data_IF_992403724557
#
_entry.id   IF_992403724557
#
_cell.length_a   1.000
_cell.length_b   1.000
_cell.length_c   1.000
_cell.angle_alpha   90.00
_cell.angle_beta   90.00
_cell.angle_gamma   90.00
#
_symmetry.space_group_name_H-M   'P 1'
#
loop_
_entity.id
_entity.type
_entity.pdbx_description
1 polymer ?
#
# COMPACT_ATOMS: atom_id res chain seq x y z
N UNK A 1 -9.23 13.80 -24.20
CA UNK A 1 -8.78 13.40 -23.37
C UNK A 1 -9.34 14.00 -22.10
N UNK A 2 -9.28 13.44 -21.28
CA UNK A 2 -10.12 14.07 -19.82
C UNK A 2 -9.65 14.92 -19.21
N UNK A 3 -9.94 15.97 -18.84
CA UNK A 3 -9.32 17.05 -17.92
C UNK A 3 -8.39 16.40 -16.87
N UNK A 4 -9.32 15.10 -16.24
CA UNK A 4 -8.58 14.67 -14.71
C UNK A 4 -8.14 13.46 -15.07
N UNK A 5 -7.53 13.21 -15.69
CA UNK A 5 -6.67 12.08 -16.55
C UNK A 5 -5.20 12.56 -17.13
N UNK A 6 -4.48 12.34 -16.55
CA UNK A 6 -2.52 12.44 -16.46
C UNK A 6 -2.08 11.53 -16.85
N UNK A 7 -0.72 11.63 -18.31
CA UNK A 7 -0.24 10.08 -18.54
C UNK A 7 1.46 10.88 -18.35
N UNK A 8 1.52 9.90 -17.21
CA UNK A 8 3.27 10.02 -17.25
C UNK A 8 4.28 9.07 -18.50
N UNK A 9 4.78 9.58 -19.64
CA UNK A 9 5.32 8.93 -20.77
C UNK A 9 6.64 9.09 -20.49
N UNK A 10 7.30 9.83 -21.12
CA UNK A 10 8.87 10.45 -21.60
C UNK A 10 9.29 11.17 -20.61
N UNK A 11 8.86 12.08 -19.93
CA UNK A 11 9.29 12.96 -18.86
C UNK A 11 7.89 13.09 -17.45
N UNK A 12 9.03 13.03 -16.50
CA UNK A 12 8.28 13.32 -15.00
C UNK A 12 6.90 14.43 -14.88
N UNK A 13 5.99 13.75 -14.36
CA UNK A 13 4.59 14.69 -14.49
C UNK A 13 5.15 15.53 -13.32
N UNK A 14 5.55 15.27 -12.66
CA UNK A 14 5.90 16.18 -11.12
C UNK A 14 7.53 15.94 -10.59
N UNK A 15 8.51 16.79 -11.48
CA UNK A 15 9.71 16.45 -11.02
C UNK A 15 10.17 16.87 -9.52
N UNK A 16 9.75 18.30 -9.61
CA UNK A 16 9.71 18.73 -8.46
C UNK A 16 9.19 17.52 -6.63
N UNK A 17 8.69 16.83 -6.81
CA UNK A 17 8.01 16.23 -5.95
C UNK A 17 9.77 15.31 -5.35
N UNK A 18 10.46 15.19 -6.39
CA UNK A 18 12.13 14.47 -6.18
C UNK A 18 12.71 15.59 -5.13
N UNK A 19 12.39 16.55 -4.90
CA UNK A 19 13.08 17.19 -4.17
C UNK A 19 13.25 17.37 -2.70
N UNK A 20 11.77 16.57 -2.86
CA UNK A 20 11.23 16.29 -1.22
C UNK A 20 12.19 15.44 -0.45
N UNK A 21 12.56 14.32 -0.84
CA UNK A 21 13.33 13.57 -0.60
C UNK A 21 14.31 14.14 0.00
N UNK A 22 14.45 13.61 2.09
CA UNK A 22 15.22 14.40 2.72
C UNK A 22 16.89 13.46 2.41
N UNK A 23 17.37 14.58 2.56
CA UNK A 23 19.03 14.39 2.53
C UNK A 23 19.73 13.91 4.04
N UNK A 24 19.16 13.66 5.07
CA UNK A 24 19.42 13.35 6.15
C UNK A 24 18.25 12.21 6.78
N UNK A 25 19.03 11.43 7.31
CA UNK A 25 18.20 10.28 7.64
C UNK A 25 17.03 10.33 8.67
N UNK A 26 17.38 11.40 9.98
CA UNK A 26 16.68 11.84 10.84
C UNK A 26 15.41 12.51 10.42
N UNK A 27 15.65 12.70 9.31
CA UNK A 27 14.53 13.64 8.70
C UNK A 27 13.39 12.94 7.57
N UNK A 28 14.11 11.65 7.91
CA UNK A 28 13.15 10.96 6.41
C UNK A 28 12.10 9.90 6.94
N UNK A 29 11.81 9.89 7.64
CA UNK A 29 10.29 9.42 8.54
C UNK A 29 10.42 8.10 9.06
N UNK A 30 9.35 7.55 9.62
CA UNK A 30 9.34 6.55 9.82
C UNK A 30 7.83 6.10 9.62
N UNK A 31 8.71 4.55 9.13
CA UNK A 31 7.51 3.34 8.73
C UNK A 31 7.43 2.06 9.41
N UNK A 32 5.89 2.23 9.91
CA UNK A 32 5.78 0.32 10.50
C UNK A 32 5.26 -0.14 9.27
N UNK A 33 5.60 -1.45 8.96
CA UNK A 33 5.20 -2.41 8.46
C UNK A 33 4.63 -3.75 9.32
N UNK A 34 3.54 -3.94 8.70
CA UNK A 34 2.59 -5.07 9.58
C UNK A 34 2.30 -6.23 8.53
N UNK A 35 2.39 -7.36 8.99
CA UNK A 35 2.43 -8.45 7.99
C UNK A 35 2.93 -9.56 8.76
N UNK A 36 3.18 -10.99 7.89
CA UNK A 36 3.72 -12.08 8.44
C UNK A 36 2.72 -13.04 9.09
N UNK A 37 2.91 -14.20 8.85
CA UNK A 37 2.37 -15.55 9.72
C UNK A 37 3.15 -16.58 9.34
N UNK A 38 2.78 -18.07 9.39
CA UNK A 38 3.27 -19.09 10.13
C UNK A 38 3.89 -19.50 8.46
N UNK A 39 5.60 -19.43 8.32
CA UNK A 39 5.91 -19.68 7.35
C UNK A 39 5.36 -19.07 5.74
N UNK A 40 5.10 -17.61 5.86
CA UNK A 40 5.12 -16.60 4.93
C UNK A 40 5.32 -15.35 5.79
N UNK A 41 6.57 -15.09 5.30
CA UNK A 41 6.95 -13.74 5.86
C UNK A 41 8.02 -12.74 4.50
N UNK A 42 7.88 -13.80 3.06
CA UNK A 42 8.57 -13.24 1.98
C UNK A 42 8.29 -11.54 1.84
N UNK A 43 7.27 -11.18 1.68
CA UNK A 43 6.84 -10.12 1.26
C UNK A 43 7.00 -9.34 2.46
N UNK A 44 7.07 -9.31 3.78
CA UNK A 44 8.16 -8.53 4.82
C UNK A 44 9.61 -8.33 4.65
N UNK A 45 10.38 -9.29 4.13
CA UNK A 45 11.69 -9.26 3.89
C UNK A 45 11.93 -8.17 2.99
N UNK A 46 10.79 -8.04 1.62
CA UNK A 46 11.35 -8.02 0.79
C UNK A 46 10.92 -5.64 0.83
N UNK A 47 9.56 -5.93 1.57
CA UNK A 47 9.24 -4.25 1.86
C UNK A 47 10.41 -3.48 3.15
N UNK A 48 10.92 -4.85 3.76
CA UNK A 48 12.14 -4.20 4.95
C UNK A 48 13.28 -3.88 4.12
N UNK A 49 13.79 -4.27 3.02
CA UNK A 49 14.98 -3.82 2.14
C UNK A 49 14.75 -3.11 1.24
N UNK A 50 13.32 -2.88 0.94
CA UNK A 50 13.00 -1.91 0.25
C UNK A 50 13.17 -0.76 0.57
N UNK A 51 12.37 -0.44 1.63
CA UNK A 51 12.37 1.08 2.76
C UNK A 51 13.32 1.37 3.35
N UNK A 52 14.71 0.43 3.16
CA UNK A 52 16.11 1.12 3.82
C UNK A 52 16.85 1.59 2.14
N UNK A 53 16.49 0.72 1.37
CA UNK A 53 16.95 1.24 0.04
C UNK A 53 16.42 2.56 -0.63
N UNK A 54 15.36 2.37 -0.45
CA UNK A 54 14.55 3.67 -0.74
C UNK A 54 14.86 5.33 0.15
N UNK A 55 15.31 4.59 1.73
CA UNK A 55 16.02 6.04 2.12
C UNK A 55 15.26 6.41 3.17
N UNK A 56 13.95 5.39 3.82
CA UNK A 56 13.49 5.50 4.92
C UNK A 56 14.30 5.92 6.25
N UNK A 57 13.92 6.84 7.55
CA UNK A 57 14.90 7.43 8.37
C UNK A 57 15.03 5.92 8.74
N UNK A 58 13.60 5.15 9.56
CA UNK A 58 13.49 4.21 10.38
C UNK A 58 12.31 3.25 10.05
N UNK A 59 12.72 1.77 10.13
CA UNK A 59 11.62 1.31 9.82
C UNK A 59 11.56 0.42 10.91
N UNK A 60 10.49 -0.45 11.18
CA UNK A 60 9.85 -1.41 12.30
C UNK A 60 9.05 -2.23 11.94
N UNK A 61 9.21 -3.48 11.93
CA UNK A 61 7.87 -4.76 11.43
C UNK A 61 7.74 -5.12 12.65
N UNK A 62 5.98 -4.97 12.49
CA UNK A 62 5.12 -5.84 13.56
C UNK A 62 4.95 -7.28 13.04
N UNK A 63 4.98 -8.29 13.65
CA UNK A 63 4.62 -9.83 12.95
C UNK A 63 4.37 -10.68 14.05
N UNK A 64 3.47 -11.50 13.87
CA UNK A 64 3.51 -12.86 15.00
C UNK A 64 4.62 -13.29 15.06
N UNK A 65 4.68 -13.29 16.65
CA UNK A 65 5.50 -14.35 17.57
C UNK A 65 5.84 -16.01 16.85
N UNK A 66 5.03 -16.19 16.24
CA UNK A 66 4.85 -17.76 16.16
C UNK A 66 6.06 -18.23 15.10
N UNK A 67 5.85 -16.57 14.10
CA UNK A 67 7.71 -16.07 13.16
C UNK A 67 8.83 -16.39 14.11
N UNK A 68 9.01 -16.20 15.47
CA UNK A 68 10.19 -16.65 16.06
C UNK A 68 11.35 -17.81 15.81
N UNK A 69 10.60 -18.83 15.47
CA UNK A 69 11.15 -20.28 14.87
C UNK A 69 12.03 -19.70 13.68
N UNK A 70 11.59 -19.22 12.80
CA UNK A 70 11.75 -18.88 11.48
C UNK A 70 13.06 -18.11 11.15
N UNK A 71 12.63 -17.05 11.90
CA UNK A 71 13.29 -15.49 11.82
C UNK A 71 14.38 -15.30 12.97
N UNK A 72 15.66 -16.13 12.91
CA UNK A 72 16.60 -16.23 14.14
C UNK A 72 17.66 -14.70 14.23
N UNK A 73 17.21 -13.83 12.94
CA UNK A 73 17.51 -11.93 13.58
C UNK A 73 17.09 -11.72 14.93
N UNK A 74 17.93 -11.16 15.40
CA UNK A 74 18.35 -10.40 16.43
C UNK A 74 18.37 -8.97 16.62
N UNK A 75 17.12 -7.87 15.99
CA UNK A 75 17.12 -6.82 15.55
C UNK A 75 15.89 -5.95 16.07
N UNK A 76 16.61 -5.01 16.74
CA UNK A 76 15.28 -3.50 17.57
C UNK A 76 14.11 -2.93 16.35
N UNK A 77 14.62 -3.54 14.84
CA UNK A 77 13.51 -3.44 14.32
C UNK A 77 12.46 -4.12 14.15
N UNK A 78 12.40 -5.60 14.61
CA UNK A 78 11.54 -6.63 14.62
C UNK A 78 10.39 -6.62 16.28
N UNK A 79 9.56 -6.23 16.08
CA UNK A 79 8.67 -6.39 17.00
C UNK A 79 7.24 -7.50 16.76
N UNK A 80 7.79 -8.37 17.93
CA UNK A 80 6.98 -9.74 17.85
C UNK A 80 5.73 -9.37 18.82
N UNK A 81 5.23 -9.76 18.17
CA UNK A 81 3.42 -9.50 18.96
C UNK A 81 2.87 -11.24 19.24
N UNK A 82 1.79 -11.11 19.86
CA UNK A 82 0.76 -12.42 19.98
C UNK A 82 0.40 -12.94 19.19
N UNK A 83 0.33 -14.27 18.61
CA UNK A 83 0.05 -14.81 17.47
C UNK A 83 -0.97 -15.36 17.99
N UNK A 84 -2.42 -15.69 16.66
CA UNK A 84 -3.32 -16.42 17.05
C UNK A 84 -2.89 -17.97 16.62
N UNK A 85 -4.05 -18.93 17.07
CA UNK A 85 -4.00 -20.69 16.71
C UNK A 85 -3.38 -20.95 15.23
N UNK A 86 -3.67 -20.11 14.54
CA UNK A 86 -3.48 -19.72 12.62
C UNK A 86 -2.19 -19.82 12.77
N UNK A 87 -1.52 -18.98 13.81
CA UNK A 87 -0.03 -18.07 13.64
C UNK A 87 -0.18 -16.96 12.72
N UNK A 88 -1.77 -16.43 12.39
CA UNK A 88 -1.37 -14.97 12.37
C UNK A 88 -1.41 -13.86 13.55
N UNK A 89 -1.82 -12.75 13.39
CA UNK A 89 -2.30 -11.92 14.67
C UNK A 89 -3.31 -11.76 15.31
N UNK A 90 -3.30 -12.21 16.77
CA UNK A 90 -4.46 -12.13 17.82
C UNK A 90 -5.36 -10.69 18.09
N UNK A 91 -5.74 -11.04 18.86
CA UNK A 91 -7.00 -9.71 19.43
C UNK A 91 -5.75 -9.12 20.69
N UNK A 92 -4.67 -10.04 21.19
CA UNK A 92 -4.19 -9.63 22.21
C UNK A 92 -2.80 -8.86 21.61
N UNK A 93 -2.39 -8.89 20.14
CA UNK A 93 -1.44 -7.74 19.66
C UNK A 93 -1.84 -6.40 19.40
N UNK A 94 -3.67 -5.94 20.04
CA UNK A 94 -3.87 -4.59 20.20
C UNK A 94 -2.62 -3.21 20.42
N UNK A 95 -2.07 -3.58 21.81
CA UNK A 95 -1.24 -2.52 22.95
C UNK A 95 -0.06 -2.47 21.50
N UNK A 96 0.75 -3.15 20.93
CA UNK A 96 1.72 -3.31 20.74
C UNK A 96 1.21 -2.69 18.71
N UNK A 97 -0.03 -2.90 18.21
CA UNK A 97 0.00 -2.06 17.01
C UNK A 97 -0.50 -0.82 18.04
N UNK A 98 -0.75 0.03 18.82
CA UNK A 98 -1.13 0.90 19.03
C UNK A 98 -0.10 1.45 19.03
N UNK A 99 0.77 1.37 19.93
CA UNK A 99 2.68 1.65 20.36
C UNK A 99 3.56 1.85 18.92
N UNK A 100 3.27 0.66 18.36
CA UNK A 100 3.47 0.86 16.59
C UNK A 100 3.02 2.35 16.25
N UNK A 101 1.88 2.70 16.05
CA UNK A 101 0.80 3.49 15.49
C UNK A 101 1.57 4.97 15.88
N UNK A 102 1.76 5.04 17.04
CA UNK A 102 2.56 6.35 17.75
C UNK A 102 3.27 6.78 17.57
N UNK A 103 4.07 5.83 17.22
CA UNK A 103 5.77 5.60 16.38
C UNK A 103 5.73 6.27 15.08
N UNK A 104 5.11 5.39 14.34
CA UNK A 104 4.66 5.97 12.65
C UNK A 104 4.50 7.01 12.34
N UNK A 105 5.47 7.39 11.45
CA UNK A 105 4.69 8.70 10.46
C UNK A 105 3.87 7.91 9.58
N UNK A 106 3.83 6.77 8.68
CA UNK A 106 2.98 5.92 7.70
C UNK A 106 3.29 4.40 8.25
N UNK A 107 2.10 3.50 7.85
CA UNK A 107 1.64 2.60 8.42
C UNK A 107 1.44 1.85 7.07
N UNK A 108 2.66 0.29 6.76
CA UNK A 108 2.17 -0.34 5.60
C UNK A 108 1.63 -1.56 6.19
N UNK A 109 0.30 -2.07 5.16
CA UNK A 109 -0.15 -3.89 5.78
C UNK A 109 0.18 -4.94 4.24
N UNK A 110 1.57 -5.42 4.49
CA UNK A 110 1.71 -6.04 3.40
C UNK A 110 0.87 -7.41 3.16
N UNK A 111 0.11 -8.08 4.07
CA UNK A 111 -0.10 -9.30 4.40
C UNK A 111 0.73 -10.30 4.96
N UNK A 112 0.86 -11.26 4.02
CA UNK A 112 1.66 -12.92 4.24
C UNK A 112 1.02 -13.20 5.25
N UNK A 113 -0.35 -13.32 6.21
CA UNK A 113 -1.05 -13.69 6.67
C UNK A 113 -1.48 -14.69 6.75
N UNK A 114 -1.48 -15.67 7.22
CA UNK A 114 -2.81 -16.64 7.32
C UNK A 114 -4.40 -16.38 7.35
N UNK A 115 -4.98 -16.85 6.09
CA UNK A 115 -6.66 -16.18 6.10
C UNK A 115 -7.00 -16.64 7.55
N UNK A 116 -7.32 -15.53 8.52
CA UNK A 116 -8.02 -15.97 10.18
C UNK A 116 -8.99 -14.78 9.78
N UNK A 117 -9.91 -15.37 11.23
CA UNK A 117 -10.97 -13.87 11.10
C UNK A 117 -10.57 -13.41 12.05
N UNK A 118 -9.92 -13.43 13.37
CA UNK A 118 -9.75 -12.75 14.13
C UNK A 118 -8.31 -11.82 13.71
N UNK A 119 -7.58 -12.24 13.33
CA UNK A 119 -6.51 -11.04 12.28
C UNK A 119 -7.25 -10.54 11.49
N UNK A 120 -8.25 -10.27 10.56
CA UNK A 120 -9.28 -9.64 10.13
C UNK A 120 -9.87 -8.58 10.78
N UNK A 121 -10.35 -9.00 11.34
CA UNK A 121 -11.00 -7.84 12.45
C UNK A 121 -9.52 -6.90 13.33
N UNK A 122 -8.49 -7.73 14.22
CA UNK A 122 -7.90 -6.96 14.51
C UNK A 122 -7.39 -6.02 13.30
N UNK A 123 -6.79 -6.13 11.85
CA UNK A 123 -6.67 -5.53 10.95
C UNK A 123 -7.71 -4.11 11.21
N UNK A 124 -9.11 -4.60 10.68
CA UNK A 124 -10.18 -3.66 10.34
C UNK A 124 -10.23 -2.74 11.59
N UNK A 125 -10.44 -2.92 12.95
CA UNK A 125 -10.64 -1.77 14.20
C UNK A 125 -9.05 -1.20 13.81
N UNK A 126 -7.84 -1.56 13.54
CA UNK A 126 -7.23 -0.96 13.68
C UNK A 126 -7.11 0.31 13.05
N UNK A 127 -7.18 -0.48 11.26
CA UNK A 127 -7.14 0.70 10.04
C UNK A 127 -8.17 1.78 10.35
N UNK A 128 -9.39 1.76 11.18
CA UNK A 128 -10.73 2.09 11.30
C UNK A 128 -10.34 3.01 12.22
N UNK A 129 -9.78 2.96 13.49
CA UNK A 129 -9.06 3.96 14.51
C UNK A 129 -8.34 4.82 14.23
N UNK A 130 -7.46 4.11 13.09
CA UNK A 130 -5.89 5.06 12.72
C UNK A 130 -6.27 6.38 11.94
N UNK A 131 -5.36 7.53 12.81
CA UNK A 131 -5.42 8.64 11.84
C UNK A 131 -4.03 8.86 11.24
N UNK A 132 -3.35 7.88 11.41
CA UNK A 132 -1.94 7.46 10.42
C UNK A 132 -2.39 7.76 9.03
N UNK A 133 -1.09 7.95 8.33
CA UNK A 133 -1.59 7.13 6.55
C UNK A 133 -1.49 6.19 6.39
N UNK A 134 -2.24 4.70 5.91
CA UNK A 134 -2.29 3.32 5.94
C UNK A 134 -2.04 3.18 4.19
N UNK A 135 -1.55 2.46 4.10
CA UNK A 135 -1.07 1.79 3.02
C UNK A 135 -1.03 0.13 2.97
N UNK A 136 -2.24 0.20 1.90
CA UNK A 136 -2.95 -1.43 2.29
C UNK A 136 -2.46 -1.81 0.57
N UNK A 137 -1.75 -3.56 0.58
CA UNK A 137 -1.08 -4.38 -0.17
C UNK A 137 -1.55 -5.80 -0.27
N UNK A 138 -1.37 -6.26 -1.17
CA UNK A 138 -1.03 -7.63 -1.59
C UNK A 138 -2.12 -8.31 -0.71
N UNK A 139 -1.92 -9.25 -0.42
CA UNK A 139 -2.88 -10.65 0.48
C UNK A 139 -3.68 -9.86 1.70
N UNK A 140 -3.12 -8.41 2.37
CA UNK A 140 -3.67 -7.95 3.17
C UNK A 140 -4.79 -6.78 2.36
N UNK A 141 -5.24 -6.88 1.14
CA UNK A 141 -6.46 -6.61 0.40
C UNK A 141 -7.33 -7.35 0.40
N UNK A 142 -7.36 -9.13 0.81
CA UNK A 142 -8.19 -9.79 0.15
C UNK A 142 -8.48 -10.02 2.13
N UNK A 143 -7.54 -9.95 2.75
CA UNK A 143 -7.97 -9.95 4.18
C UNK A 143 -9.20 -9.26 4.92
N UNK A 144 -8.78 -7.89 4.29
CA UNK A 144 -9.79 -6.82 4.57
C UNK A 144 -10.96 -6.89 3.35
N UNK A 145 -11.59 -7.74 3.09
CA UNK A 145 -12.34 -7.28 1.54
C UNK A 145 -13.89 -6.81 2.39
N UNK A 146 -14.39 -7.71 3.64
CA UNK A 146 -15.79 -7.57 3.87
C UNK A 146 -15.50 -5.89 4.48
N UNK A 147 -14.64 -5.08 4.97
CA UNK A 147 -14.51 -4.12 5.38
C UNK A 147 -14.15 -2.96 4.73
N UNK A 148 -13.98 -3.25 3.46
CA UNK A 148 -13.80 -1.88 2.43
C UNK A 148 -15.06 -0.93 2.35
N UNK A 149 -16.37 -1.35 2.58
CA UNK A 149 -17.61 -0.20 2.54
C UNK A 149 -17.23 0.98 3.99
N UNK A 150 -16.21 0.59 4.97
CA UNK A 150 -15.68 1.43 6.18
C UNK A 150 -14.90 2.28 5.38
N UNK A 151 -13.60 1.44 5.32
CA UNK A 151 -12.28 2.12 4.90
C UNK A 151 -12.06 2.51 3.73
N UNK A 152 -12.66 2.78 2.92
CA UNK A 152 -12.80 3.54 1.86
C UNK A 152 -13.24 4.79 1.84
N UNK A 153 -14.21 5.17 3.15
CA UNK A 153 -14.23 6.58 3.56
C UNK A 153 -13.45 7.08 4.38
N UNK A 154 -12.32 6.47 4.33
CA UNK A 154 -11.32 7.27 4.97
C UNK A 154 -10.11 7.76 4.08
N UNK A 155 -9.88 9.25 4.40
CA UNK A 155 -9.15 9.96 3.11
C UNK A 155 -7.44 9.48 3.83
N UNK A 156 -7.20 9.06 5.28
CA UNK A 156 -5.81 8.53 4.90
C UNK A 156 -5.37 7.12 4.55
N UNK A 157 -6.37 6.66 3.86
CA UNK A 157 -6.25 5.13 3.36
C UNK A 157 -5.41 5.14 1.81
N UNK A 158 -4.60 4.26 1.38
CA UNK A 158 -4.38 4.23 0.25
C UNK A 158 -4.07 2.67 -0.41
N UNK A 159 -4.68 1.96 -1.15
CA UNK A 159 -4.80 0.97 -1.81
C UNK A 159 -3.98 0.63 -2.64
N UNK A 160 -3.39 -0.53 -2.94
CA UNK A 160 -2.77 -0.72 -4.24
C UNK A 160 -3.69 -2.30 -4.22
N UNK A 161 -4.21 -2.73 -5.41
CA UNK A 161 -4.96 -3.82 -5.70
C UNK A 161 -4.72 -4.03 -6.71
N UNK A 162 -4.87 -5.49 -7.09
CA UNK A 162 -4.66 -6.34 -8.14
C UNK A 162 -5.84 -5.66 -8.75
N UNK A 163 -6.24 -6.10 -10.10
CA UNK A 163 -7.64 -6.01 -10.80
C UNK A 163 -8.70 -6.54 -10.63
N UNK A 164 -8.19 -8.34 -10.04
CA UNK A 164 -9.18 -9.01 -9.79
C UNK A 164 -9.67 -8.37 -8.16
N UNK A 165 -8.49 -8.01 -7.51
CA UNK A 165 -8.79 -7.67 -6.28
C UNK A 165 -9.75 -6.25 -6.29
N UNK A 166 -9.81 -5.32 -7.41
CA UNK A 166 -10.18 -4.24 -7.43
C UNK A 166 -12.01 -4.36 -8.05
N UNK A 167 -12.01 -5.46 -8.62
CA UNK A 167 -13.42 -6.50 -8.49
C UNK A 167 -13.92 -6.61 -7.67
N UNK A 168 -13.38 -7.17 -6.58
CA UNK A 168 -14.26 -8.02 -5.59
C UNK A 168 -14.33 -6.73 -4.57
N UNK A 169 -13.63 -5.37 -4.44
CA UNK A 169 -13.98 -4.21 -3.66
C UNK A 169 -15.06 -3.76 -4.37
N UNK A 170 -15.16 -3.54 -5.58
CA UNK A 170 -15.91 -2.91 -6.21
C UNK A 170 -17.48 -3.58 -6.02
N UNK A 171 -17.70 -4.98 -5.93
CA UNK A 171 -18.84 -6.17 -5.60
C UNK A 171 -19.18 -5.83 -3.92
N UNK A 172 -18.30 -5.58 -3.19
CA UNK A 172 -18.21 -5.76 -1.94
C UNK A 172 -19.30 -4.69 -1.42
N UNK A 173 -18.61 -3.35 -2.20
CA UNK A 173 -19.64 -1.97 -1.98
C UNK A 173 -20.64 -1.21 -2.71
N UNK A 174 -20.89 -2.96 -3.37
CA UNK A 174 -21.86 -2.27 -4.54
C UNK A 174 -22.26 -1.54 -5.45
N UNK A 175 -20.97 -0.90 -5.72
CA UNK A 175 -20.39 -0.07 -6.82
C UNK A 175 -21.45 0.03 -8.15
N UNK A 176 -21.97 0.90 -8.75
CA UNK A 176 -23.03 0.18 -10.12
C UNK A 176 -22.45 -0.31 -11.01
N UNK A 177 -21.28 0.06 -10.99
CA UNK A 177 -20.31 -0.13 -12.55
C UNK A 177 -19.07 -1.30 -12.00
N UNK A 178 -19.41 -2.66 -13.23
CA UNK A 178 -18.47 -4.02 -13.14
C UNK A 178 -17.03 -3.72 -14.36
N UNK A 179 -15.92 -3.55 -13.20
CA UNK A 179 -14.73 -3.77 -14.08
C UNK A 179 -14.18 -5.07 -15.01
N UNK A 180 -14.21 -5.12 -15.81
CA UNK A 180 -14.42 -6.13 -16.82
C UNK A 180 -12.38 -5.89 -17.35
N UNK A 181 -12.01 -7.26 -17.79
CA UNK A 181 -10.64 -7.83 -18.14
C UNK A 181 -10.65 -6.89 -19.70
N UNK A 182 -11.99 -6.67 -20.40
CA UNK A 182 -11.93 -6.42 -22.08
C UNK A 182 -12.19 -4.77 -21.54
N UNK A 183 -12.25 -4.18 -20.82
CA UNK A 183 -12.09 -2.63 -20.53
C UNK A 183 -10.61 -1.99 -21.21
N UNK A 184 -11.08 -1.17 -22.01
CA UNK A 184 -10.08 -0.51 -22.35
C UNK A 184 -9.18 0.51 -20.98
N UNK A 185 -8.29 1.27 -21.30
CA UNK A 185 -7.59 2.16 -20.55
C UNK A 185 -8.55 3.33 -20.25
N UNK A 186 -8.87 3.87 -20.67
CA UNK A 186 -9.60 4.97 -20.84
C UNK A 186 -10.84 4.82 -19.97
N UNK A 187 -12.18 3.72 -20.33
CA UNK A 187 -12.87 3.63 -19.31
C UNK A 187 -12.46 3.19 -17.77
N UNK A 188 -11.53 2.32 -17.51
CA UNK A 188 -11.02 2.25 -16.53
C UNK A 188 -10.63 3.66 -15.51
N UNK A 189 -9.86 4.47 -16.53
CA UNK A 189 -9.85 5.76 -16.01
C UNK A 189 -10.96 6.52 -15.58
N UNK A 190 -12.01 6.55 -16.21
CA UNK A 190 -13.48 7.13 -16.22
C UNK A 190 -14.19 6.10 -14.99
N UNK A 191 -13.87 5.04 -15.15
CA UNK A 191 -14.91 4.52 -13.57
C UNK A 191 -13.91 4.81 -12.35
N UNK A 192 -12.74 4.91 -12.69
CA UNK A 192 -12.30 5.41 -11.01
C UNK A 192 -11.55 6.19 -10.62
N UNK A 193 -12.03 7.42 -11.93
CA UNK A 193 -12.36 8.97 -11.73
C UNK A 193 -13.63 9.16 -10.63
N UNK A 194 -14.59 8.66 -11.44
CA UNK A 194 -16.16 8.22 -10.44
C UNK A 194 -16.01 7.76 -9.37
N UNK A 195 -15.33 6.53 -9.05
CA UNK A 195 -14.95 5.39 -7.49
C UNK A 195 -14.37 6.64 -6.48
N UNK A 196 -13.13 7.50 -6.78
CA UNK A 196 -12.49 8.14 -6.15
C UNK A 196 -13.31 9.32 -5.65
N UNK A 197 -14.37 10.01 -6.71
CA UNK A 197 -15.16 11.11 -6.34
C UNK A 197 -16.23 10.63 -5.02
N UNK A 198 -16.34 9.14 -5.23
CA UNK A 198 -17.40 8.88 -3.91
C UNK A 198 -16.67 8.38 -2.94
N UNK A 199 -15.58 7.89 -3.44
CA UNK A 199 -14.60 6.81 -2.44
C UNK A 199 -13.12 8.12 -2.10
N UNK A 200 -13.04 8.55 -0.64
CA UNK A 200 -11.91 9.61 -0.32
C UNK A 200 -10.25 8.50 -0.16
N UNK A 201 -10.88 7.64 0.22
CA UNK A 201 -9.28 6.54 -0.58
C UNK A 201 -8.60 6.29 -1.67
N UNK A 202 -7.01 6.53 -1.79
CA UNK A 202 -6.19 6.68 -2.96
C UNK A 202 -6.34 5.32 -3.06
N UNK A 203 -6.52 5.09 -4.70
CA UNK A 203 -6.78 3.58 -5.56
C UNK A 203 -5.33 3.52 -6.49
N UNK A 204 -4.57 2.48 -6.15
CA UNK A 204 -3.59 2.35 -7.16
C UNK A 204 -4.03 0.74 -8.04
N UNK A 205 -3.39 0.81 -9.22
CA UNK A 205 -3.88 -0.58 -9.86
C UNK A 205 -3.22 -0.77 -10.97
N UNK A 206 -2.58 -1.82 -11.31
CA UNK A 206 -2.24 -2.14 -12.42
C UNK A 206 -3.15 -2.77 -13.61
N UNK A 207 -3.09 -2.20 -14.77
CA UNK A 207 -3.71 -2.79 -15.67
C UNK A 207 -3.49 -3.16 -16.82
N UNK A 208 -3.24 -4.15 -17.56
CA UNK A 208 -2.11 -4.45 -18.44
C UNK A 208 -1.02 -4.27 -18.49
N UNK A 209 -0.41 -3.01 -19.36
CA UNK A 209 0.71 -2.47 -19.18
C UNK A 209 0.80 -1.00 -18.70
N UNK A 210 -0.28 -0.58 -18.05
CA UNK A 210 -0.47 0.65 -16.92
C UNK A 210 -0.69 0.53 -15.56
N UNK A 211 0.12 1.28 -15.16
CA UNK A 211 -0.15 1.39 -13.44
C UNK A 211 -1.04 2.54 -13.44
N UNK A 212 -1.60 2.53 -13.04
CA UNK A 212 -3.42 3.40 -12.39
C UNK A 212 -3.17 4.22 -10.84
N UNK A 213 -3.38 5.43 -11.02
CA UNK A 213 -3.72 5.68 -9.67
C UNK A 213 -4.78 7.00 -9.56
N UNK A 214 -5.60 6.86 -8.69
CA UNK A 214 -6.80 7.61 -8.69
C UNK A 214 -6.93 8.12 -6.97
N UNK A 215 -7.18 9.26 -7.07
CA UNK A 215 -7.80 10.07 -5.67
C UNK A 215 -8.70 11.01 -5.89
N UNK A 216 -9.25 11.53 -5.12
CA UNK A 216 -10.00 12.76 -5.17
C UNK A 216 -10.47 13.08 -6.84
N UNK A 217 -11.21 11.97 -7.35
CA UNK A 217 -11.35 12.04 -9.21
C UNK A 217 -9.89 12.33 -9.58
N UNK A 218 -9.18 12.73 -9.95
CA UNK A 218 -7.75 12.86 -10.43
C UNK A 218 -7.52 11.55 -11.35
N UNK A 219 -6.92 11.33 -11.78
CA UNK A 219 -6.17 9.69 -12.54
C UNK A 219 -5.06 10.28 -13.05
N UNK A 220 -4.09 9.36 -12.21
CA UNK A 220 -2.39 9.41 -13.02
C UNK A 220 -2.84 8.22 -13.83
N UNK A 221 -1.78 7.90 -14.68
CA UNK A 221 -1.21 6.62 -15.68
C UNK A 221 0.57 6.49 -15.85
N UNK A 222 0.63 5.50 -15.74
CA UNK A 222 2.16 5.41 -16.20
C UNK A 222 1.95 4.17 -16.89
N UNK A 223 2.88 4.35 -18.14
CA UNK A 223 2.79 2.66 -19.10
C UNK A 223 4.17 2.38 -18.17
N UNK A 224 4.12 0.75 -18.46
CA UNK A 224 5.17 0.37 -17.67
C UNK A 224 6.69 0.30 -18.26
N UNK A 225 6.25 0.12 -19.25
CA UNK A 225 7.89 0.11 -20.67
C UNK A 225 7.41 1.77 -20.85
N UNK A 226 7.81 2.70 -20.16
CA UNK A 226 8.10 4.12 -20.46
C UNK A 226 9.55 4.10 -20.27
N UNK A 227 9.94 4.79 -21.41
CA UNK A 227 11.67 5.23 -21.69
C UNK A 227 11.97 6.04 -20.77
N UNK A 228 11.57 5.99 -19.20
CA UNK A 228 11.90 7.32 -18.33
C UNK A 228 12.91 5.83 -17.83
N UNK A 229 14.20 6.48 -17.61
CA UNK A 229 15.50 5.53 -17.50
C UNK A 229 15.58 4.63 -16.04
N UNK A 230 14.62 4.31 -15.37
CA UNK A 230 14.12 3.97 -14.40
C UNK A 230 13.41 2.73 -14.33
N UNK A 231 14.31 1.79 -14.66
CA UNK A 231 13.95 0.29 -14.86
C UNK A 231 12.59 0.17 -15.03
N UNK A 232 12.48 -0.80 -15.57
CA UNK A 232 11.11 -1.54 -16.15
C UNK A 232 10.41 -1.80 -14.93
N UNK A 233 9.85 -1.30 -14.80
CA UNK A 233 8.46 -1.75 -13.72
C UNK A 233 7.96 -2.89 -14.04
N UNK A 234 7.91 -3.73 -13.20
CA UNK A 234 7.04 -5.07 -13.52
C UNK A 234 5.93 -5.60 -12.62
N UNK A 235 5.06 -6.68 -13.06
CA UNK A 235 4.02 -6.87 -12.31
C UNK A 235 4.71 -7.77 -10.56
N UNK A 236 5.65 -8.34 -11.20
CA UNK A 236 6.45 -8.88 -9.80
C UNK A 236 6.95 -7.99 -8.67
N UNK A 237 7.68 -6.93 -9.31
CA UNK A 237 7.63 -5.79 -8.04
C UNK A 237 6.69 -5.31 -7.90
N UNK A 238 5.42 -5.00 -8.15
CA UNK A 238 4.21 -4.77 -7.31
C UNK A 238 3.69 -5.95 -6.51
N UNK A 239 3.58 -6.99 -7.06
CA UNK A 239 3.11 -7.86 -5.79
C UNK A 239 4.11 -8.56 -5.15
N UNK A 240 5.88 -8.45 -5.28
CA UNK A 240 6.56 -8.30 -4.10
C UNK A 240 6.74 -7.87 -2.73
N UNK A 241 5.77 -6.67 -2.58
CA UNK A 241 6.02 -5.51 -1.75
C UNK A 241 7.28 -5.02 -2.52
N UNK A 242 8.03 -4.37 -3.15
CA UNK A 242 8.39 -3.46 -3.10
C UNK A 242 8.16 -2.45 -3.83
N UNK A 243 6.94 -2.22 -5.04
CA UNK A 243 6.55 -0.53 -5.19
C UNK A 243 5.74 -0.10 -4.43
N UNK A 244 4.94 -1.29 -3.51
CA UNK A 244 3.94 -0.27 -2.47
C UNK A 244 4.51 0.04 -1.32
N UNK A 245 5.74 -0.72 -0.82
CA UNK A 245 6.72 0.26 0.32
C UNK A 245 7.51 0.99 -0.44
N UNK A 246 7.81 1.18 -1.32
CA UNK A 246 8.45 2.42 -2.36
C UNK A 246 7.73 3.77 -2.23
N UNK A 247 6.31 3.41 -2.61
CA UNK A 247 5.50 4.55 -2.74
C UNK A 247 5.10 4.88 -1.00
N UNK A 248 4.77 4.12 -0.22
CA UNK A 248 4.66 4.30 0.62
C UNK A 248 5.46 5.39 1.64
N UNK A 249 6.92 5.18 1.41
CA UNK A 249 7.84 5.78 1.40
C UNK A 249 7.74 7.17 1.02
N UNK A 250 7.87 7.18 -0.13
CA UNK A 250 7.56 8.68 -0.53
C UNK A 250 6.12 8.91 -0.35
N UNK A 251 5.34 8.57 -0.29
CA UNK A 251 4.27 9.37 0.97
C UNK A 251 4.10 10.01 1.84
N UNK A 252 5.43 9.16 2.83
CA UNK A 252 5.46 9.79 4.06
C UNK A 252 6.40 11.17 3.70
N UNK A 253 6.98 10.98 2.87
CA UNK A 253 7.75 12.88 2.38
C UNK A 253 7.05 13.32 1.69
N UNK A 254 6.08 13.31 1.30
CA UNK A 254 4.47 14.42 0.53
C UNK A 254 3.30 13.84 0.97
N UNK A 255 3.23 13.85 2.30
CA UNK A 255 1.82 13.76 2.97
C UNK A 255 0.36 14.79 2.12
N UNK A 256 1.01 15.51 1.75
CA UNK A 256 -0.07 16.36 1.39
C UNK A 256 -0.03 16.12 -0.65
N UNK A 257 0.21 15.47 -1.00
CA UNK A 257 0.91 15.30 -2.45
C UNK A 257 0.51 13.79 -2.82
N UNK A 258 0.10 12.57 -2.21
CA UNK A 258 0.43 11.25 -2.08
C UNK A 258 0.28 10.77 -3.62
N UNK A 259 -0.90 11.01 -4.59
CA UNK A 259 -1.08 10.78 -5.48
C UNK A 259 0.48 10.94 -6.52
N UNK A 260 0.96 12.26 -6.50
CA UNK A 260 1.93 12.52 -7.43
C UNK A 260 3.55 12.01 -6.61
N UNK A 261 2.98 12.14 -5.25
CA UNK A 261 4.41 10.87 -4.65
C UNK A 261 4.64 9.44 -5.10
N UNK A 262 3.01 9.08 -5.61
CA UNK A 262 2.97 7.58 -5.99
C UNK A 262 3.30 7.24 -7.29
N UNK A 263 2.84 8.46 -8.63
CA UNK A 263 3.34 8.45 -10.08
C UNK A 263 4.88 8.79 -9.78
N UNK A 264 5.25 9.18 -8.94
CA UNK A 264 6.99 9.75 -9.14
C UNK A 264 8.30 8.68 -8.40
N UNK A 265 7.15 8.01 -7.18
CA UNK A 265 7.96 6.95 -6.82
C UNK A 265 8.37 5.34 -7.68
N UNK A 266 7.42 5.62 -8.50
CA UNK A 266 7.11 4.69 -9.42
C UNK A 266 8.08 4.58 -10.55
N UNK A 267 8.89 5.88 -10.83
CA UNK A 267 9.50 6.65 -11.83
C UNK A 267 10.69 6.77 -11.63
N UNK A 268 11.02 6.59 -9.58
CA UNK A 268 12.31 7.26 -9.61
C UNK A 268 13.57 5.77 -8.98
#
# INVERSE_FOLDING_TARGET
>A
MFDFWQVQSSKLLFPEIAWNKPEQKAHAGKLLIIGGGAGAFRGLATSHQTALKTGVGEVRILLPDSLKKDIKINSSELIFTKSNISGGFSNEAWEDFKAGEKWADSILFIGDTNKNSETAILFEKFILESEKPVFIARDAVDILLDSFSEILLKENISILASFAQLQKIFSKVFYPKVLTFSMNLSNIVEVLHKFTLSYPAQILTLNNENFIISENGEVFSSPLNSNLNLGKLSPIQIWSGEIPTKIAVWQIWNKNQRSKAAITAISS
#
